data_IF_509680942678
#
_entry.id   IF_509680942678
#
_cell.length_a   1.000
_cell.length_b   1.000
_cell.length_c   1.000
_cell.angle_alpha   90.00
_cell.angle_beta   90.00
_cell.angle_gamma   90.00
#
_symmetry.space_group_name_H-M   'P 1'
#
loop_
_entity.id
_entity.type
_entity.pdbx_description
1 polymer ?
#
# COMPACT_ATOMS: atom_id res chain seq x y z
N UNK A 1 24.65 0.67 -10.53
CA UNK A 1 24.13 0.97 -11.99
C UNK A 1 22.40 -0.04 -11.91
N UNK A 2 21.37 0.96 -10.93
CA UNK A 2 20.11 0.08 -10.58
C UNK A 2 19.22 -0.03 -11.77
N UNK A 3 18.73 -1.54 -11.71
CA UNK A 3 18.26 -1.61 -12.29
C UNK A 3 17.17 -1.22 -12.61
N UNK A 4 16.03 -0.39 -12.88
CA UNK A 4 14.65 -0.45 -12.75
C UNK A 4 14.04 -1.53 -12.69
N UNK A 5 14.06 -2.53 -11.65
CA UNK A 5 13.20 -3.28 -11.14
C UNK A 5 11.27 -2.44 -11.00
N UNK A 6 10.40 -3.59 -11.51
CA UNK A 6 8.83 -3.22 -11.20
C UNK A 6 9.02 -3.36 -9.69
N UNK A 7 8.51 -1.96 -8.82
CA UNK A 7 8.08 -2.17 -7.94
C UNK A 7 6.59 -2.85 -7.63
N UNK A 8 6.71 -4.52 -6.09
CA UNK A 8 5.89 -5.09 -6.11
C UNK A 8 4.74 -5.28 -5.15
N UNK A 9 3.19 -4.81 -5.21
CA UNK A 9 2.95 -4.24 -4.11
C UNK A 9 1.43 -5.21 -3.87
N UNK A 10 1.15 -5.40 -2.62
CA UNK A 10 -0.22 -6.64 -2.02
C UNK A 10 -1.15 -5.70 -1.67
N UNK A 11 -2.59 -6.22 -2.95
CA UNK A 11 -3.69 -5.73 -2.53
C UNK A 11 -4.64 -6.50 -2.17
N UNK A 12 -4.43 -7.73 -2.04
CA UNK A 12 -5.53 -9.31 -1.60
C UNK A 12 -6.34 -9.10 -0.60
N UNK A 13 -6.29 -8.11 0.35
CA UNK A 13 -7.49 -7.95 1.33
C UNK A 13 -8.76 -8.19 1.26
N UNK A 14 -9.25 -7.51 0.48
CA UNK A 14 -10.65 -7.58 0.30
C UNK A 14 -11.03 -9.15 -0.29
N UNK A 15 -10.22 -9.84 -0.80
CA UNK A 15 -10.36 -11.45 -1.25
C UNK A 15 -10.20 -12.45 -0.29
N UNK A 16 -9.71 -12.20 1.18
CA UNK A 16 -9.21 -12.89 1.71
C UNK A 16 -10.30 -13.65 2.59
N UNK A 17 -10.49 -14.74 2.79
CA UNK A 17 -11.06 -15.67 4.02
C UNK A 17 -10.45 -15.37 5.21
N UNK A 18 -11.04 -14.28 6.25
CA UNK A 18 -10.85 -13.81 8.02
C UNK A 18 -9.70 -12.75 7.48
N UNK A 19 -9.37 -12.56 9.02
CA UNK A 19 -8.68 -11.72 9.36
C UNK A 19 -7.20 -12.30 9.22
N UNK A 20 -6.89 -13.68 9.68
CA UNK A 20 -5.93 -14.08 9.93
C UNK A 20 -5.47 -14.60 8.78
N UNK A 21 -5.76 -14.73 7.51
CA UNK A 21 -5.40 -15.06 6.13
C UNK A 21 -5.33 -13.84 5.81
N UNK A 22 -5.98 -12.98 5.60
CA UNK A 22 -5.15 -11.51 5.42
C UNK A 22 -4.16 -11.13 5.60
N UNK A 23 -3.57 -11.21 7.41
CA UNK A 23 -2.18 -11.12 7.75
C UNK A 23 -1.31 -12.10 7.13
N UNK A 24 -1.24 -13.09 7.83
CA UNK A 24 -0.49 -14.33 7.20
C UNK A 24 -0.38 -14.33 5.41
N UNK A 25 -0.90 -13.86 4.57
CA UNK A 25 -0.96 -13.58 3.22
C UNK A 25 0.04 -12.17 3.04
N UNK A 26 -0.18 -11.67 3.94
CA UNK A 26 0.88 -9.90 3.70
C UNK A 26 1.87 -10.16 3.94
N UNK A 27 2.16 -11.02 4.92
CA UNK A 27 3.36 -11.11 5.63
C UNK A 27 4.67 -12.25 4.81
N UNK A 28 3.60 -13.51 3.90
CA UNK A 28 4.12 -14.30 3.09
C UNK A 28 4.81 -13.51 1.72
N UNK A 29 3.73 -12.75 1.56
CA UNK A 29 3.80 -11.87 0.42
C UNK A 29 5.61 -10.93 0.28
N UNK A 30 5.62 -10.22 1.43
CA UNK A 30 6.49 -9.63 2.02
C UNK A 30 8.03 -10.44 2.08
N UNK A 31 7.62 -11.83 2.75
CA UNK A 31 8.87 -12.50 2.50
C UNK A 31 8.96 -13.18 1.02
N UNK A 32 8.54 -13.28 0.19
CA UNK A 32 8.07 -13.51 -1.44
C UNK A 32 8.62 -12.14 -1.59
N UNK A 33 9.51 -11.48 -1.28
CA UNK A 33 10.00 -10.28 -2.16
C UNK A 33 9.32 -9.24 -2.42
N UNK A 34 7.82 -8.85 -2.00
CA UNK A 34 7.39 -7.71 -2.35
C UNK A 34 7.47 -6.62 -2.04
N UNK A 35 7.79 -5.58 -2.57
CA UNK A 35 7.95 -4.26 -1.72
C UNK A 35 7.07 -4.06 -0.31
N UNK A 36 5.85 -3.69 -0.83
CA UNK A 36 5.33 -3.35 0.16
C UNK A 36 3.65 -3.79 0.09
N UNK A 37 3.12 -3.85 1.13
CA UNK A 37 1.51 -4.48 1.40
C UNK A 37 0.59 -2.74 1.59
N UNK A 38 -0.67 -3.21 1.67
CA UNK A 38 -1.36 -2.31 1.70
C UNK A 38 -2.07 -2.76 3.35
N UNK A 39 -1.45 -4.30 3.94
CA UNK A 39 -2.05 -4.53 5.47
C UNK A 39 -1.32 -3.67 6.63
N UNK A 40 -2.20 -2.50 7.29
CA UNK A 40 -2.01 -2.06 8.58
C UNK A 40 -1.59 -3.05 9.53
N UNK A 41 -1.86 -3.95 9.69
CA UNK A 41 -1.83 -5.39 10.65
C UNK A 41 -0.78 -5.91 10.60
N UNK A 42 -0.69 -6.23 9.09
CA UNK A 42 1.13 -7.26 9.15
C UNK A 42 1.85 -5.88 9.37
N UNK A 43 1.83 -4.63 8.99
CA UNK A 43 2.75 -3.05 9.45
C UNK A 43 3.22 -3.36 10.93
N UNK A 44 1.80 -3.42 11.51
CA UNK A 44 1.94 -3.32 13.13
C UNK A 44 2.35 -4.49 13.28
N UNK A 45 2.70 -5.39 13.24
CA UNK A 45 2.52 -6.71 13.70
C UNK A 45 4.25 -7.12 13.44
N UNK A 46 4.77 -7.01 11.95
CA UNK A 46 5.61 -7.83 11.40
C UNK A 46 6.88 -6.15 10.85
N UNK A 47 6.29 -5.35 10.94
CA UNK A 47 7.61 -4.37 9.97
C UNK A 47 7.13 -4.78 8.81
N UNK A 48 6.32 -5.10 8.40
CA UNK A 48 5.82 -5.02 6.13
C UNK A 48 5.85 -3.55 6.29
N UNK A 49 6.42 -3.38 5.04
CA UNK A 49 6.29 -2.04 4.55
C UNK A 49 4.87 -1.65 3.86
N UNK A 50 4.34 -0.68 4.36
CA UNK A 50 3.19 0.00 3.63
C UNK A 50 2.81 1.19 2.57
N UNK A 51 2.27 0.59 1.63
CA UNK A 51 1.67 1.56 0.51
C UNK A 51 0.46 1.17 0.22
N UNK A 52 -0.26 2.41 -0.13
CA UNK A 52 -1.70 2.54 -0.33
C UNK A 52 -2.24 3.69 -1.22
N UNK A 53 -3.43 3.48 -2.18
CA UNK A 53 -3.85 4.05 -3.04
C UNK A 53 -5.34 4.23 -2.43
N UNK A 54 -6.05 5.47 -3.16
CA UNK A 54 -7.05 5.89 -2.97
C UNK A 54 -7.90 5.07 -3.47
N UNK A 55 -9.11 4.35 -3.13
CA UNK A 55 -10.16 3.73 -3.20
C UNK A 55 -10.99 4.07 -4.78
N UNK A 56 -11.70 3.42 -5.29
CA UNK A 56 -13.23 4.23 -6.08
C UNK A 56 -14.30 4.44 -5.13
N UNK A 57 -13.96 3.93 -3.68
CA UNK A 57 -15.13 4.88 -3.16
C UNK A 57 -14.79 6.30 -2.87
N UNK A 58 -13.65 6.80 -2.34
CA UNK A 58 -13.25 7.78 -2.44
C UNK A 58 -13.34 8.79 -3.37
N UNK A 59 -13.34 8.29 -4.60
CA UNK A 59 -13.36 9.11 -5.91
C UNK A 59 -14.74 9.39 -6.35
N UNK A 60 -15.92 8.58 -5.83
CA UNK A 60 -17.28 8.33 -6.21
C UNK A 60 -17.85 9.07 -5.08
N UNK A 61 -17.15 10.01 -3.86
CA UNK A 61 -17.71 10.45 -2.54
C UNK A 61 -17.88 11.81 -3.17
N UNK A 62 -16.86 11.79 -4.35
CA UNK A 62 -17.48 13.58 -4.72
C UNK A 62 -18.55 13.84 -5.77
N UNK A 63 -19.33 14.85 -5.83
CA UNK A 63 -19.92 15.02 -6.54
C UNK A 63 -20.40 15.60 -7.73
N UNK A 64 -18.93 16.49 -7.77
CA UNK A 64 -18.44 17.79 -8.84
C UNK A 64 -17.06 18.17 -8.23
N UNK A 65 -16.18 18.26 -9.52
CA UNK A 65 -14.70 18.49 -9.70
C UNK A 65 -14.30 20.11 -8.84
N UNK A 66 -15.77 20.69 -8.15
CA UNK A 66 -15.30 21.86 -7.78
C UNK A 66 -14.88 21.55 -6.26
N UNK A 67 -15.28 20.17 -5.36
CA UNK A 67 -14.92 20.06 -4.07
C UNK A 67 -14.06 19.41 -3.69
N UNK A 68 -13.14 19.04 -5.11
CA UNK A 68 -12.09 18.96 -4.96
C UNK A 68 -10.64 20.31 -4.63
N UNK A 69 -10.69 20.47 -4.05
CA UNK A 69 -9.61 21.97 -3.53
C UNK A 69 -8.07 21.54 -3.01
N UNK A 70 -7.98 20.86 -2.98
CA UNK A 70 -6.80 20.41 -2.00
C UNK A 70 -5.64 19.74 -3.40
N UNK A 71 -4.20 19.81 -3.23
CA UNK A 71 -3.22 19.15 -4.28
C UNK A 71 -2.26 17.78 -3.88
N UNK A 72 -3.00 17.39 -2.36
CA UNK A 72 -3.20 16.20 -1.84
C UNK A 72 -3.78 15.14 -2.39
N UNK A 73 -5.06 15.38 -2.95
CA UNK A 73 -6.10 14.81 -4.22
C UNK A 73 -5.51 14.86 -5.77
N UNK A 74 -4.13 15.94 -6.02
CA UNK A 74 -3.52 15.05 -7.06
C UNK A 74 -2.35 14.13 -6.94
N UNK A 75 -2.72 13.05 -7.36
CA UNK A 75 -1.83 12.25 -6.58
C UNK A 75 -1.01 11.49 -7.57
N UNK A 76 -0.79 12.59 -8.65
CA UNK A 76 0.43 11.69 -10.02
C UNK A 76 1.52 11.71 -10.00
N UNK A 77 1.79 12.83 -8.42
CA UNK A 77 3.71 12.96 -8.69
C UNK A 77 4.31 13.20 -7.20
N UNK A 78 3.52 12.89 -6.23
CA UNK A 78 4.06 12.65 -4.82
C UNK A 78 4.55 10.62 -4.47
N UNK A 79 6.12 10.61 -4.31
CA UNK A 79 6.51 9.29 -4.34
C UNK A 79 5.39 8.22 -3.26
N UNK A 80 5.19 7.42 -3.44
CA UNK A 80 3.86 7.30 -2.35
C UNK A 80 4.70 6.52 -0.50
N UNK A 81 4.39 7.52 0.04
CA UNK A 81 5.06 7.59 1.27
C UNK A 81 4.89 6.78 2.12
N UNK A 82 6.32 5.62 2.49
CA UNK A 82 6.44 4.24 2.50
C UNK A 82 6.16 4.44 4.11
N UNK A 83 5.33 3.75 5.12
CA UNK A 83 5.54 3.73 6.19
C UNK A 83 6.59 2.61 6.78
N UNK A 84 7.81 2.80 6.48
CA UNK A 84 8.96 1.64 6.41
C UNK A 84 9.25 2.02 8.01
N UNK A 85 9.43 1.01 8.41
CA UNK A 85 10.18 0.76 9.55
C UNK A 85 11.72 0.73 9.28
N UNK A 86 12.53 1.29 9.33
CA UNK A 86 13.79 1.20 8.70
C UNK A 86 14.45 0.39 7.33
N UNK A 87 15.29 0.76 6.73
CA UNK A 87 15.79 0.15 5.59
C UNK A 87 16.22 -1.13 5.97
N UNK A 88 15.93 -2.26 4.93
CA UNK A 88 16.92 -3.31 5.10
C UNK A 88 17.92 -3.30 4.57
N UNK A 89 18.95 -3.67 5.95
CA UNK A 89 20.30 -3.64 6.02
C UNK A 89 20.89 -4.59 4.75
N UNK A 90 21.27 -4.24 3.19
CA UNK A 90 22.17 -5.29 2.51
C UNK A 90 23.71 -5.34 3.66
#
# INVERSE_FOLDING_TARGET
MGLLLPELLEFSLHMVEGCDGGISGSEYCYLGDFDASSNLEAWQRFGTAVRVAHSHAFVSSYMSFDEITDCSTAMARAPARIFSSSPRSA
#
